data_IF_035534067775
#
_entry.id   IF_035534067775
#
_cell.length_a   1.000
_cell.length_b   1.000
_cell.length_c   1.000
_cell.angle_alpha   90.00
_cell.angle_beta   90.00
_cell.angle_gamma   90.00
#
_symmetry.space_group_name_H-M   'P 1'
#
loop_
_entity.id
_entity.type
_entity.pdbx_description
1 polymer ?
#
# COMPACT_ATOMS: atom_id res chain seq x y z
N UNK A 1 -13.07 -7.15 -28.86
CA UNK A 1 -13.74 -6.53 -28.47
C UNK A 1 -14.29 -6.60 -27.26
N UNK A 2 -15.02 -7.40 -27.00
CA UNK A 2 -15.77 -7.70 -25.98
C UNK A 2 -15.12 -8.09 -24.37
N UNK A 3 -13.57 -7.81 -24.43
CA UNK A 3 -13.10 -8.55 -23.58
C UNK A 3 -13.43 -7.19 -22.95
N UNK A 4 -13.47 -6.01 -23.37
CA UNK A 4 -13.24 -4.75 -22.40
C UNK A 4 -14.80 -5.00 -21.63
N UNK A 5 -15.53 -5.49 -22.03
CA UNK A 5 -16.95 -5.63 -21.49
C UNK A 5 -16.65 -5.86 -19.92
N UNK A 6 -15.67 -7.36 -20.27
CA UNK A 6 -15.91 -8.36 -18.88
C UNK A 6 -15.15 -7.67 -17.89
N UNK A 7 -14.06 -6.51 -18.33
CA UNK A 7 -13.41 -5.95 -17.32
C UNK A 7 -14.48 -4.82 -16.60
N UNK A 8 -15.17 -4.58 -17.45
CA UNK A 8 -16.19 -3.69 -16.52
C UNK A 8 -17.34 -4.53 -15.50
N UNK A 9 -17.14 -5.54 -15.83
CA UNK A 9 -17.82 -6.60 -14.61
C UNK A 9 -17.45 -6.63 -13.53
N UNK A 10 -16.36 -6.21 -13.26
CA UNK A 10 -15.42 -6.54 -11.66
C UNK A 10 -16.05 -5.07 -10.88
N UNK A 11 -15.86 -6.20 -9.65
CA UNK A 11 -16.90 -4.84 -8.81
C UNK A 11 -15.17 -4.09 -8.45
N UNK A 12 -15.90 -3.25 -7.69
CA UNK A 12 -14.65 -2.01 -7.58
C UNK A 12 -14.19 -2.64 -6.38
N UNK A 13 -14.56 -3.47 -5.49
CA UNK A 13 -13.58 -3.73 -4.47
C UNK A 13 -12.77 -4.65 -5.09
N UNK A 14 -13.01 -5.58 -6.06
CA UNK A 14 -11.85 -6.50 -6.28
C UNK A 14 -11.19 -5.55 -6.94
N UNK A 15 -10.94 -4.80 -7.65
CA UNK A 15 -10.15 -3.82 -8.44
C UNK A 15 -9.07 -2.51 -7.57
N UNK A 16 -9.58 -2.56 -6.14
CA UNK A 16 -9.43 -2.41 -4.55
C UNK A 16 -8.19 -3.08 -4.52
N UNK A 17 -8.40 -4.23 -4.11
CA UNK A 17 -7.93 -5.25 -3.53
C UNK A 17 -6.83 -5.77 -4.61
N UNK A 18 -6.82 -5.35 -5.72
CA UNK A 18 -5.38 -6.02 -6.48
C UNK A 18 -4.84 -4.88 -6.32
N UNK A 19 -5.00 -3.37 -6.47
CA UNK A 19 -4.37 -2.58 -6.23
C UNK A 19 -3.54 -2.50 -4.62
N UNK A 20 -3.68 -2.97 -4.12
CA UNK A 20 -2.97 -2.70 -2.52
C UNK A 20 -2.39 -4.37 -2.92
N UNK A 21 -3.08 -4.88 -3.51
CA UNK A 21 -1.68 -6.38 -3.35
C UNK A 21 -0.58 -6.01 -4.22
N UNK A 22 -0.60 -5.25 -4.76
CA UNK A 22 0.34 -4.53 -5.57
C UNK A 22 1.33 -3.71 -5.49
N UNK A 23 0.54 -3.19 -4.53
CA UNK A 23 1.51 -1.92 -3.72
C UNK A 23 2.06 -2.81 -2.59
N UNK A 24 1.45 -3.75 -1.90
CA UNK A 24 2.28 -5.16 -0.85
C UNK A 24 3.17 -5.57 -1.58
N UNK A 25 2.93 -5.37 -3.05
CA UNK A 25 4.34 -6.68 -3.41
C UNK A 25 5.68 -5.64 -3.86
N UNK A 26 5.31 -4.48 -3.82
CA UNK A 26 6.51 -3.35 -4.12
C UNK A 26 7.00 -2.69 -3.01
N UNK A 27 6.04 -2.78 -2.27
CA UNK A 27 6.75 -2.49 -0.81
C UNK A 27 7.87 -3.72 0.17
N UNK A 28 7.37 -5.02 -0.80
CA UNK A 28 8.03 -6.21 0.07
C UNK A 28 9.74 -6.41 -1.17
N UNK A 29 9.38 -5.67 -2.19
CA UNK A 29 10.44 -5.50 -3.02
C UNK A 29 11.48 -4.90 -2.45
N UNK A 30 11.79 -3.82 -1.77
CA UNK A 30 12.01 -2.78 -1.18
C UNK A 30 13.04 -3.23 -0.08
N UNK A 31 14.49 -2.84 0.18
CA UNK A 31 15.20 -2.79 0.76
C UNK A 31 14.81 -2.09 2.00
N UNK A 32 15.33 -2.45 3.31
CA UNK A 32 15.32 -1.73 4.76
C UNK A 32 15.35 -0.41 3.70
N UNK A 33 16.76 0.20 3.77
CA UNK A 33 16.67 1.30 3.55
C UNK A 33 15.31 2.12 2.93
N UNK A 34 14.49 2.11 1.53
CA UNK A 34 13.98 2.43 0.93
C UNK A 34 12.58 2.53 2.21
N UNK A 35 12.46 1.20 2.59
CA UNK A 35 11.22 1.10 3.59
C UNK A 35 11.28 1.99 4.19
N UNK A 36 12.30 2.76 5.17
CA UNK A 36 12.59 3.92 6.06
C UNK A 36 12.16 5.00 5.47
N UNK A 37 12.59 5.28 4.35
CA UNK A 37 12.61 6.27 3.77
C UNK A 37 11.07 6.77 3.17
N UNK A 38 10.13 5.51 2.36
CA UNK A 38 8.98 5.97 2.98
C UNK A 38 8.33 5.51 3.76
N UNK A 39 8.25 5.01 4.95
CA UNK A 39 7.83 5.05 6.35
C UNK A 39 7.51 6.53 6.29
N UNK A 40 8.93 7.77 6.58
CA UNK A 40 9.27 8.88 6.32
C UNK A 40 8.06 9.57 5.86
N UNK A 41 8.13 9.18 4.18
CA UNK A 41 7.19 10.32 3.79
C UNK A 41 6.07 10.21 4.18
N UNK A 42 5.64 8.89 4.43
CA UNK A 42 3.58 8.76 4.54
C UNK A 42 3.80 8.72 6.18
N UNK A 43 4.69 8.53 7.11
CA UNK A 43 4.17 8.96 8.16
C UNK A 43 4.34 10.22 8.91
N UNK A 44 5.65 10.84 8.24
CA UNK A 44 5.89 12.07 8.73
C UNK A 44 6.91 12.32 9.91
N UNK A 45 7.89 11.04 10.01
CA UNK A 45 8.80 11.05 11.03
C UNK A 45 9.84 9.79 10.49
N UNK A 46 11.23 9.96 11.11
CA UNK A 46 12.01 8.75 10.35
C UNK A 46 11.73 7.95 11.91
N UNK A 47 12.00 6.58 11.33
CA UNK A 47 12.18 4.90 12.15
C UNK A 47 13.37 4.65 12.03
N UNK A 48 14.15 4.48 13.14
CA UNK A 48 15.30 3.68 12.76
C UNK A 48 15.13 1.90 12.89
N UNK A 49 13.88 1.51 12.96
CA UNK A 49 13.32 0.02 12.34
C UNK A 49 13.84 -0.60 11.60
N UNK A 50 14.58 -1.40 11.87
CA UNK A 50 15.32 -2.39 10.70
C UNK A 50 14.32 -3.83 10.44
N UNK A 51 13.36 -4.16 11.23
CA UNK A 51 12.40 -5.22 10.97
C UNK A 51 11.70 -5.17 9.73
N UNK A 52 11.99 -5.65 8.19
CA UNK A 52 11.08 -5.48 7.16
C UNK A 52 9.57 -5.52 7.31
N UNK A 53 9.35 -6.24 8.05
CA UNK A 53 7.89 -7.14 7.91
C UNK A 53 7.21 -5.64 8.87
N UNK A 54 8.12 -5.04 9.88
CA UNK A 54 7.07 -4.41 10.42
C UNK A 54 7.09 -3.07 9.78
N UNK A 55 8.08 -2.93 9.15
CA UNK A 55 8.01 -1.90 8.09
C UNK A 55 6.84 -1.74 6.99
N UNK A 56 7.16 -2.67 6.41
CA UNK A 56 6.14 -2.86 5.73
C UNK A 56 4.20 -3.18 6.13
N UNK A 57 4.31 -3.37 6.94
CA UNK A 57 2.73 -3.40 7.72
C UNK A 57 2.37 -1.87 8.06
N UNK A 58 3.61 -1.32 8.35
CA UNK A 58 3.47 0.20 8.78
C UNK A 58 2.76 1.01 7.51
N UNK A 59 3.51 1.13 6.79
CA UNK A 59 3.71 2.01 5.14
C UNK A 59 2.18 1.68 5.10
N UNK A 60 1.97 0.24 4.41
CA UNK A 60 0.88 -0.09 4.02
C UNK A 60 -0.50 -0.14 4.62
N UNK A 61 -0.34 -0.27 6.16
CA UNK A 61 -1.54 0.76 6.86
C UNK A 61 -1.83 2.19 6.56
N UNK A 62 -0.86 2.74 6.54
CA UNK A 62 -0.54 4.34 6.67
C UNK A 62 -1.11 4.65 5.36
N UNK A 63 -0.51 4.06 3.96
CA UNK A 63 -0.58 4.17 2.78
C UNK A 63 -2.55 3.68 2.59
N UNK A 64 -2.49 3.37 3.31
CA UNK A 64 -4.41 2.58 2.82
C UNK A 64 -5.20 4.21 3.42
N UNK A 65 -5.01 4.17 4.57
CA UNK A 65 -5.70 5.62 5.45
C UNK A 65 -5.68 6.93 4.80
N UNK A 66 -4.48 6.69 3.92
CA UNK A 66 -4.17 8.10 2.77
C UNK A 66 -5.10 7.58 1.75
N UNK A 67 -5.07 6.55 1.46
CA UNK A 67 -5.74 6.56 0.29
C UNK A 67 -7.82 6.56 0.63
N UNK A 68 -8.41 5.91 1.52
CA UNK A 68 -9.44 6.24 1.95
C UNK A 68 -9.86 7.27 2.62
N UNK A 69 -9.41 8.09 3.35
CA UNK A 69 -9.29 8.95 3.76
C UNK A 69 -9.98 8.76 5.18
N UNK A 70 -10.62 7.60 5.42
CA UNK A 70 -10.74 7.13 6.36
C UNK A 70 -9.87 7.51 8.01
N UNK A 71 -10.42 8.30 8.42
CA UNK A 71 -9.77 8.19 9.70
C UNK A 71 -10.47 8.29 10.77
N UNK A 72 -10.38 7.73 11.36
CA UNK A 72 -11.11 6.91 12.85
C UNK A 72 -10.66 7.97 13.74
N UNK A 73 -10.21 8.81 13.69
CA UNK A 73 -9.97 9.42 15.38
C UNK A 73 -10.81 10.50 15.53
#
# INVERSE_FOLDING_TARGET
>A
MSRSTVEHARPAGADLEEELRQRLEALRAMPVSDLQDTYYDVCGRATRARNREWLIRRVFYRVQELRTGLRLG
#
